data_IF_387519906189
#
_entry.id   IF_387519906189
#
_cell.length_a   1.000
_cell.length_b   1.000
_cell.length_c   1.000
_cell.angle_alpha   90.00
_cell.angle_beta   90.00
_cell.angle_gamma   90.00
#
_symmetry.space_group_name_H-M   'P 1'
#
loop_
_entity.id
_entity.type
_entity.pdbx_description
1 polymer ?
#
# COMPACT_ATOMS: atom_id res chain seq x y z
N UNK A 1 6.41 -22.11 0.44
CA UNK A 1 5.77 -20.60 0.36
C UNK A 1 6.51 -19.57 -0.64
N UNK A 2 5.79 -19.06 -0.77
CA UNK A 2 6.24 -18.11 -1.59
C UNK A 2 7.36 -17.65 -1.48
N UNK A 3 8.20 -17.17 -2.09
CA UNK A 3 9.16 -16.30 -1.60
C UNK A 3 8.42 -15.10 -1.54
N UNK A 4 8.71 -14.06 -0.44
CA UNK A 4 7.71 -12.61 -0.23
C UNK A 4 9.19 -11.94 -0.38
N UNK A 5 9.36 -11.31 -1.53
CA UNK A 5 10.21 -10.12 -1.74
C UNK A 5 10.48 -8.65 -1.34
N UNK A 6 9.15 -8.70 -0.94
CA UNK A 6 8.46 -7.16 -0.83
C UNK A 6 7.86 -7.08 0.15
N UNK A 7 8.09 -5.91 0.98
CA UNK A 7 7.14 -5.54 2.21
C UNK A 7 5.99 -5.17 2.57
N UNK A 8 5.26 -4.71 1.14
CA UNK A 8 4.28 -4.33 0.65
C UNK A 8 3.93 -4.91 -0.77
N UNK A 9 2.40 -5.31 -0.53
CA UNK A 9 1.55 -5.50 -1.64
C UNK A 9 0.52 -4.91 -2.10
N UNK A 10 0.15 -4.51 -3.44
CA UNK A 10 -1.42 -3.85 -3.26
C UNK A 10 -2.08 -4.37 -4.54
N UNK A 11 -3.06 -4.60 -4.49
CA UNK A 11 -4.25 -5.09 -5.49
C UNK A 11 -5.14 -3.57 -5.65
N UNK A 12 -5.12 -2.93 -7.08
CA UNK A 12 -6.19 -2.35 -6.94
C UNK A 12 -7.35 -2.85 -7.70
N UNK A 13 -8.48 -2.48 -7.52
CA UNK A 13 -9.40 -2.84 -8.34
C UNK A 13 -10.54 -1.99 -8.43
N UNK A 14 -10.65 -1.67 -9.91
CA UNK A 14 -12.01 -0.78 -10.44
C UNK A 14 -13.62 -1.18 -10.35
N UNK A 15 -14.22 -0.37 -9.13
CA UNK A 15 -15.61 -0.73 -9.28
C UNK A 15 -16.35 0.49 -9.47
N UNK A 16 -17.00 0.06 -11.29
CA UNK A 16 -17.51 0.82 -12.07
C UNK A 16 -16.43 1.91 -12.27
N UNK A 17 -16.32 3.19 -11.74
CA UNK A 17 -15.71 4.53 -12.50
C UNK A 17 -14.49 4.91 -10.99
N UNK A 18 -14.42 4.09 -10.01
CA UNK A 18 -14.13 4.45 -9.32
C UNK A 18 -12.81 3.32 -8.79
N UNK A 19 -11.76 3.70 -8.37
CA UNK A 19 -10.67 2.32 -8.08
C UNK A 19 -10.88 2.41 -6.25
N UNK A 20 -10.69 1.64 -5.81
CA UNK A 20 -10.50 0.89 -4.75
C UNK A 20 -9.40 -0.46 -4.21
N UNK A 21 -8.08 0.40 -2.94
CA UNK A 21 -6.73 -0.47 -3.16
C UNK A 21 -6.90 -1.70 -1.57
N UNK A 22 -6.62 -2.32 -1.96
CA UNK A 22 -6.17 -3.08 -0.81
C UNK A 22 -4.72 -3.87 -0.83
N UNK A 23 -3.74 -3.20 0.51
CA UNK A 23 -2.62 -3.72 0.90
C UNK A 23 -2.74 -4.94 1.29
N UNK A 24 -1.61 -5.47 1.49
CA UNK A 24 -1.06 -6.57 2.09
C UNK A 24 0.51 -6.10 2.29
N UNK A 25 0.57 -6.37 3.91
CA UNK A 25 2.10 -5.97 4.41
C UNK A 25 2.78 -7.44 4.94
N UNK A 26 3.74 -7.46 4.90
CA UNK A 26 4.96 -7.99 5.44
C UNK A 26 5.96 -7.90 6.03
N UNK A 27 6.36 -7.94 7.60
CA UNK A 27 7.72 -7.40 7.79
C UNK A 27 8.22 -8.61 8.64
N UNK A 28 9.91 -8.67 8.43
CA UNK A 28 10.99 -9.48 9.06
C UNK A 28 10.43 -9.50 10.54
N UNK A 29 10.71 -11.05 10.89
CA UNK A 29 10.41 -10.87 11.99
C UNK A 29 11.40 -12.44 12.09
N UNK A 30 12.58 -12.34 13.09
CA UNK A 30 13.08 -11.21 14.01
C UNK A 30 13.97 -9.77 12.55
N UNK A 31 13.67 -8.97 12.86
CA UNK A 31 14.41 -7.69 12.73
C UNK A 31 15.71 -8.40 12.06
N UNK A 32 15.87 -8.04 10.10
CA UNK A 32 17.74 -8.58 10.09
C UNK A 32 17.63 -10.09 9.92
N UNK A 33 16.27 -10.95 10.16
CA UNK A 33 16.75 -12.44 9.64
C UNK A 33 16.85 -12.90 8.35
N UNK A 34 16.21 -11.88 7.41
CA UNK A 34 15.79 -12.62 6.24
C UNK A 34 14.60 -13.49 6.13
N UNK A 35 13.96 -13.50 7.83
CA UNK A 35 12.54 -14.42 7.72
C UNK A 35 11.50 -13.54 7.45
N UNK A 36 10.14 -12.98 6.59
CA UNK A 36 9.21 -12.86 6.07
C UNK A 36 8.12 -13.53 6.76
N UNK A 37 7.31 -12.99 7.75
CA UNK A 37 5.72 -13.22 8.17
C UNK A 37 4.65 -11.78 7.34
N UNK A 38 3.79 -12.89 7.52
CA UNK A 38 2.43 -11.26 7.54
C UNK A 38 2.86 -10.48 8.79
N UNK A 39 2.43 -9.21 7.98
CA UNK A 39 2.01 -8.27 9.61
C UNK A 39 1.01 -8.47 10.13
N UNK A 40 1.20 -8.56 11.53
CA UNK A 40 -0.14 -8.47 12.45
C UNK A 40 -0.91 -7.22 12.72
N UNK A 41 -2.10 -7.65 13.66
CA UNK A 41 -2.45 -6.22 13.52
C UNK A 41 -2.13 -5.21 14.32
N UNK A 42 -1.92 -4.13 14.04
CA UNK A 42 -1.40 -2.69 14.60
C UNK A 42 -0.09 -2.78 14.68
N UNK A 43 0.54 -3.21 13.35
CA UNK A 43 1.99 -3.41 13.01
C UNK A 43 2.59 -3.14 12.28
N UNK A 44 2.26 -2.62 11.07
CA UNK A 44 2.29 -1.32 10.15
C UNK A 44 1.30 -0.88 9.92
N UNK A 45 1.59 0.87 9.73
CA UNK A 45 0.77 1.58 9.65
C UNK A 45 0.75 1.66 7.99
N UNK A 46 -0.45 1.75 7.03
CA UNK A 46 -0.27 2.43 6.15
C UNK A 46 -1.07 3.58 5.33
N UNK A 47 0.06 4.61 4.76
CA UNK A 47 -0.87 5.95 4.20
C UNK A 47 -0.64 5.52 2.86
N UNK A 48 -2.27 5.78 2.24
CA UNK A 48 -2.89 6.10 1.21
C UNK A 48 -2.46 7.56 0.71
N UNK A 49 -1.38 8.20 -0.17
CA UNK A 49 -1.52 9.80 -0.60
C UNK A 49 -1.94 10.27 -2.42
N UNK A 50 -2.86 10.82 -2.47
CA UNK A 50 -2.87 10.84 -3.90
C UNK A 50 -2.15 11.95 -4.25
N UNK A 51 -1.17 11.76 -5.32
CA UNK A 51 -0.07 12.29 -5.88
C UNK A 51 -0.45 13.25 -6.86
N UNK A 52 -1.72 13.27 -7.69
CA UNK A 52 -2.34 13.89 -8.42
C UNK A 52 -1.12 14.62 -9.90
N UNK A 53 -1.38 15.35 -10.69
CA UNK A 53 -0.64 15.60 -11.73
C UNK A 53 0.61 16.76 -10.93
N UNK A 54 1.59 16.89 -11.79
CA UNK A 54 3.17 17.28 -11.43
C UNK A 54 2.91 18.89 -10.42
N UNK A 55 1.44 19.46 -11.18
CA UNK A 55 1.36 21.05 -10.55
C UNK A 55 0.89 21.20 -9.54
N UNK A 56 0.02 19.90 -9.07
CA UNK A 56 -0.95 19.76 -7.26
C UNK A 56 -0.26 19.54 -6.22
N UNK A 57 -0.66 19.87 -5.34
CA UNK A 57 -0.22 19.25 -4.03
C UNK A 57 -0.74 17.81 -3.64
N UNK A 58 0.48 17.04 -3.22
CA UNK A 58 0.05 15.41 -3.08
C UNK A 58 -1.03 15.73 -1.61
N UNK A 59 -1.81 14.34 -1.21
CA UNK A 59 -2.65 15.07 -0.31
C UNK A 59 -2.72 13.54 0.33
N UNK A 60 -2.67 13.43 1.68
CA UNK A 60 -3.18 12.35 2.49
C UNK A 60 -4.71 11.94 2.45
N UNK A 61 -4.73 10.80 2.10
CA UNK A 61 -6.44 10.32 1.57
C UNK A 61 -6.98 9.75 3.03
N UNK A 62 -5.94 8.95 3.40
CA UNK A 62 -6.44 7.79 4.77
C UNK A 62 -5.19 6.85 5.50
N UNK A 63 -4.56 7.23 6.33
CA UNK A 63 -4.12 6.25 7.08
C UNK A 63 -4.41 5.32 7.80
N UNK A 64 -3.86 4.04 7.76
CA UNK A 64 -4.17 2.88 8.64
C UNK A 64 -3.76 2.03 9.20
N UNK A 65 -4.12 0.90 10.14
CA UNK A 65 -3.24 -0.22 10.72
C UNK A 65 -3.25 -1.53 10.16
N UNK A 66 -2.53 -2.28 9.61
CA UNK A 66 -3.06 -3.68 9.30
C UNK A 66 -3.77 -4.09 10.44
N UNK A 67 -4.56 -5.21 9.61
CA UNK A 67 -5.71 -6.21 10.55
C UNK A 67 -4.85 -7.08 10.83
N UNK A 68 -5.69 -8.20 11.40
CA UNK A 68 -5.16 -9.29 12.20
C UNK A 68 -4.39 -10.31 11.36
N UNK A 69 -4.49 -10.22 10.25
CA UNK A 69 -4.25 -10.56 8.64
C UNK A 69 -2.92 -10.17 7.80
N UNK A 70 -2.69 -9.03 8.62
CA UNK A 70 -1.91 -8.28 7.62
C UNK A 70 -2.39 -7.28 6.52
N UNK A 71 -3.60 -7.26 6.79
CA UNK A 71 -4.09 -6.43 5.02
C UNK A 71 -4.78 -5.33 5.77
N UNK A 72 -4.88 -4.19 5.12
CA UNK A 72 -5.52 -2.67 4.57
C UNK A 72 -6.34 -2.48 3.62
N UNK A 73 -7.35 -2.03 4.37
CA UNK A 73 -8.14 -1.71 2.38
C UNK A 73 -8.90 0.00 2.73
N UNK A 74 -8.38 -0.49 1.33
CA UNK A 74 -8.40 1.38 0.99
C UNK A 74 -10.08 1.09 0.16
N UNK A 75 -11.28 1.40 0.98
CA UNK A 75 -12.44 1.42 0.34
C UNK A 75 -12.87 2.67 -0.31
N UNK A 76 -12.13 3.62 -0.10
CA UNK A 76 -12.66 5.17 -0.77
C UNK A 76 -13.10 5.48 -2.44
N UNK A 77 -13.67 6.49 -2.30
CA UNK A 77 -13.75 6.13 -3.83
C UNK A 77 -12.58 7.08 -4.43
N UNK A 78 -11.64 6.44 -5.73
CA UNK A 78 -10.54 7.23 -5.95
C UNK A 78 -10.88 7.38 -7.52
N UNK A 79 -10.12 8.30 -8.23
CA UNK A 79 -10.14 8.40 -9.88
C UNK A 79 -9.44 7.94 -10.24
N UNK A 80 -9.06 7.76 -11.45
CA UNK A 80 -7.71 7.39 -12.50
C UNK A 80 -7.08 8.10 -12.08
N UNK A 81 -5.58 8.52 -11.62
CA UNK A 81 -5.02 8.79 -10.64
C UNK A 81 -3.40 8.35 -10.36
N UNK A 82 -2.35 9.31 -9.73
CA UNK A 82 -1.71 8.56 -9.10
C UNK A 82 -1.24 8.55 -7.86
N UNK A 83 -1.25 7.31 -7.05
CA UNK A 83 -1.26 7.32 -5.59
C UNK A 83 0.31 6.96 -5.67
N UNK A 84 0.12 6.95 -3.78
CA UNK A 84 1.45 6.43 -3.63
C UNK A 84 0.71 5.78 -1.95
N UNK A 85 1.08 4.80 -1.74
CA UNK A 85 0.91 3.97 -0.83
C UNK A 85 2.37 3.60 -0.07
N UNK A 86 2.40 4.13 1.51
CA UNK A 86 3.77 3.60 2.03
C UNK A 86 3.28 2.95 3.32
N UNK A 87 3.86 1.55 3.30
CA UNK A 87 3.80 0.99 4.45
C UNK A 87 4.85 0.96 5.70
N UNK A 88 4.77 1.52 6.55
CA UNK A 88 6.00 1.82 7.98
C UNK A 88 5.37 0.86 9.19
N UNK A 89 6.48 -0.08 9.42
CA UNK A 89 6.56 -1.10 10.28
C UNK A 89 6.92 0.16 11.55
N UNK A 90 6.12 -0.21 12.55
CA UNK A 90 6.05 0.93 13.62
C UNK A 90 7.15 0.81 14.94
N UNK A 91 7.59 -1.19 14.69
CA UNK A 91 8.64 -1.44 15.92
C UNK A 91 10.01 -0.84 14.96
N UNK A 92 10.33 -1.38 13.35
CA UNK A 92 11.56 -1.49 13.82
C UNK A 92 11.58 0.22 12.94
N UNK A 93 10.73 0.84 12.42
CA UNK A 93 10.92 2.29 11.18
C UNK A 93 10.80 2.09 10.10
N UNK A 94 11.42 0.80 9.80
CA UNK A 94 11.08 0.04 8.23
C UNK A 94 10.07 0.63 7.22
N UNK A 95 10.42 1.54 6.13
CA UNK A 95 9.29 1.95 5.15
C UNK A 95 9.52 1.64 4.24
N UNK A 96 8.62 1.56 3.36
CA UNK A 96 8.47 0.52 1.98
C UNK A 96 6.78 1.70 1.38
N UNK A 97 7.71 1.82 0.33
CA UNK A 97 6.28 2.83 -0.68
C UNK A 97 6.44 1.85 -2.19
N UNK A 98 5.22 2.38 -2.22
CA UNK A 98 4.65 2.27 -4.11
C UNK A 98 4.31 3.24 -4.27
N UNK A 99 4.21 3.85 -5.62
CA UNK A 99 3.54 4.41 -6.51
C UNK A 99 2.39 3.37 -7.66
N UNK A 100 1.40 3.72 -7.91
CA UNK A 100 0.27 3.28 -7.97
C UNK A 100 -0.30 4.26 -9.06
N UNK A 101 -0.43 3.77 -10.14
CA UNK A 101 -0.91 4.13 -11.29
C UNK A 101 -2.22 3.72 -12.29
N UNK A 102 -2.98 4.66 -11.88
CA UNK A 102 -4.54 4.29 -12.41
C UNK A 102 -4.89 4.69 -13.79
N UNK A 103 -5.22 3.23 -14.63
CA UNK A 103 -5.22 3.99 -16.24
C UNK A 103 -6.84 4.16 -16.66
N UNK A 104 -7.55 4.64 -17.29
CA UNK A 104 -9.21 5.06 -17.25
C UNK A 104 -9.47 3.73 -18.27
N UNK A 105 -8.55 3.02 -18.62
CA UNK A 105 -8.83 1.50 -19.24
C UNK A 105 -8.73 0.41 -18.41
N UNK A 106 -8.90 0.76 -16.72
CA UNK A 106 -9.43 0.06 -15.97
C UNK A 106 -8.05 -1.34 -15.62
N UNK A 107 -7.33 -0.82 -16.30
CA UNK A 107 -5.46 -1.37 -15.77
C UNK A 107 -5.02 -0.12 -14.77
N UNK A 108 -4.04 -1.13 -13.88
CA UNK A 108 -3.21 -0.11 -13.13
C UNK A 108 -1.38 -0.36 -13.16
N UNK A 109 -0.94 0.58 -12.87
CA UNK A 109 0.55 0.04 -12.67
C UNK A 109 1.12 0.18 -11.52
N UNK A 110 2.27 -0.76 -10.81
CA UNK A 110 2.55 -0.69 -9.45
C UNK A 110 4.02 -0.83 -9.41
N UNK A 111 4.90 0.31 -8.94
CA UNK A 111 5.94 0.29 -9.39
C UNK A 111 6.49 0.97 -7.65
N UNK A 112 8.17 0.17 -7.50
CA UNK A 112 9.15 0.58 -6.25
C UNK A 112 9.21 2.24 -5.77
N UNK A 113 9.53 2.75 -4.92
CA UNK A 113 9.77 3.90 -4.79
C UNK A 113 11.07 4.22 -3.72
#
# INVERSE_FOLDING_TARGET
>A
MPRISEALYVEGVQVGAIWQFEGRCFVEDPAGSGTWRKATAGEVEVELKWLGEWYQIPKVLETKNTDALGNVSFAGSHDTDNYRMTARHIQSGDEYALRIECHDDGTYDVSVE
#
